data_IF_295004345279
#
_entry.id   IF_295004345279
#
_cell.length_a   1.000
_cell.length_b   1.000
_cell.length_c   1.000
_cell.angle_alpha   90.00
_cell.angle_beta   90.00
_cell.angle_gamma   90.00
#
_symmetry.space_group_name_H-M   'P 1'
#
loop_
_entity.id
_entity.type
_entity.pdbx_description
1 polymer ?
#
# COMPACT_ATOMS: atom_id res chain seq x y z
N UNK A 1 55.57 -42.56 -16.31
CA UNK A 1 54.20 -42.46 -16.70
C UNK A 1 53.24 -41.44 -15.96
N UNK A 2 53.03 -40.81 -17.44
CA UNK A 2 51.78 -39.38 -17.33
C UNK A 2 50.53 -40.36 -16.78
N UNK A 3 50.18 -39.72 -15.62
CA UNK A 3 49.11 -39.86 -15.10
C UNK A 3 47.78 -39.15 -15.73
N UNK A 4 47.08 -40.37 -16.40
CA UNK A 4 45.98 -39.82 -17.15
C UNK A 4 45.19 -38.39 -16.14
N UNK A 5 45.20 -36.90 -16.45
CA UNK A 5 44.04 -36.21 -16.45
C UNK A 5 42.71 -36.45 -16.71
N UNK A 6 41.96 -37.08 -15.87
CA UNK A 6 40.73 -37.58 -16.24
C UNK A 6 40.00 -36.30 -16.70
N UNK A 7 39.42 -36.18 -18.40
CA UNK A 7 38.36 -35.17 -18.62
C UNK A 7 37.24 -34.39 -18.12
N UNK A 8 37.73 -34.06 -16.30
CA UNK A 8 36.54 -33.75 -15.25
C UNK A 8 35.95 -31.78 -16.62
N UNK A 9 35.05 -32.20 -17.13
CA UNK A 9 34.49 -31.14 -17.91
C UNK A 9 34.28 -30.16 -16.47
N UNK A 10 34.52 -28.67 -16.67
CA UNK A 10 34.29 -27.63 -15.16
C UNK A 10 32.92 -27.91 -14.96
N UNK A 11 32.34 -27.50 -13.97
CA UNK A 11 31.04 -27.32 -13.00
C UNK A 11 30.57 -25.43 -13.75
N UNK A 12 29.78 -25.70 -14.97
CA UNK A 12 29.13 -24.56 -14.81
C UNK A 12 27.90 -23.70 -14.46
N UNK A 13 28.32 -22.77 -13.87
CA UNK A 13 26.82 -21.60 -13.78
C UNK A 13 26.58 -20.94 -13.59
N UNK A 14 25.63 -20.03 -13.72
CA UNK A 14 25.66 -18.60 -14.09
C UNK A 14 24.75 -17.80 -13.14
N UNK A 15 25.01 -16.48 -13.25
CA UNK A 15 24.42 -15.31 -12.55
C UNK A 15 24.12 -14.25 -13.69
N UNK A 16 23.13 -13.41 -12.79
CA UNK A 16 22.64 -12.58 -14.09
C UNK A 16 23.47 -10.58 -12.87
N UNK A 17 23.90 -9.77 -13.83
CA UNK A 17 24.38 -9.20 -13.34
C UNK A 17 23.88 -7.88 -13.06
N UNK A 18 23.97 -6.45 -12.94
CA UNK A 18 23.14 -5.60 -12.76
C UNK A 18 22.79 -5.20 -13.87
N UNK A 19 23.03 -5.19 -15.05
CA UNK A 19 22.49 -4.49 -16.07
C UNK A 19 21.99 -5.57 -17.11
N UNK A 20 21.38 -7.04 -16.27
CA UNK A 20 20.71 -7.72 -16.91
C UNK A 20 21.28 -8.87 -17.95
N UNK A 21 22.71 -8.62 -18.07
CA UNK A 21 23.58 -9.48 -18.51
C UNK A 21 23.80 -10.80 -17.56
N UNK A 22 23.86 -12.18 -18.30
CA UNK A 22 24.53 -13.13 -17.76
C UNK A 22 26.22 -12.99 -17.40
N UNK A 23 26.27 -13.57 -16.81
CA UNK A 23 27.59 -13.78 -15.89
C UNK A 23 27.90 -15.68 -15.93
N UNK A 24 29.25 -15.89 -15.82
CA UNK A 24 29.62 -17.24 -16.34
C UNK A 24 30.26 -17.36 -14.89
N UNK A 25 29.73 -18.33 -14.26
CA UNK A 25 30.79 -19.01 -13.15
C UNK A 25 31.35 -20.08 -13.59
N UNK A 26 32.55 -20.35 -13.47
CA UNK A 26 33.77 -21.42 -13.44
C UNK A 26 34.93 -21.43 -12.38
N UNK A 27 35.40 -22.54 -11.82
CA UNK A 27 36.55 -22.42 -10.93
C UNK A 27 36.48 -21.35 -10.24
N UNK A 28 35.06 -20.93 -9.51
CA UNK A 28 35.78 -19.92 -8.19
C UNK A 28 35.84 -18.30 -8.94
N UNK A 29 35.72 -18.51 -10.93
CA UNK A 29 35.77 -17.35 -11.22
C UNK A 29 34.61 -16.86 -11.97
N UNK A 30 34.47 -15.70 -12.12
CA UNK A 30 33.45 -15.03 -12.72
C UNK A 30 33.58 -14.28 -14.34
N UNK A 31 32.98 -14.52 -15.44
CA UNK A 31 33.23 -14.03 -16.88
C UNK A 31 32.15 -13.28 -17.10
N UNK A 32 32.14 -12.35 -17.85
CA UNK A 32 31.70 -11.20 -18.71
C UNK A 32 31.53 -11.52 -20.21
N UNK A 33 29.75 -11.94 -20.80
CA UNK A 33 30.14 -12.34 -22.34
C UNK A 33 30.83 -10.99 -23.02
N UNK A 34 31.83 -11.36 -24.17
CA UNK A 34 32.68 -10.75 -25.09
C UNK A 34 31.88 -10.47 -26.28
N UNK A 35 31.99 -11.81 -26.75
CA UNK A 35 31.04 -11.63 -28.19
C UNK A 35 30.67 -12.93 -28.45
N UNK A 36 29.58 -13.08 -29.54
CA UNK A 36 28.61 -14.64 -29.92
C UNK A 36 29.06 -14.84 -31.41
N UNK A 37 29.04 -15.90 -31.94
CA UNK A 37 28.59 -16.66 -32.90
C UNK A 37 27.89 -17.48 -33.05
N UNK A 38 27.33 -17.95 -34.64
CA UNK A 38 26.59 -18.84 -34.02
C UNK A 38 26.72 -20.46 -33.61
N UNK A 39 28.01 -20.95 -32.79
CA UNK A 39 28.49 -22.19 -32.94
C UNK A 39 29.30 -21.71 -31.45
N UNK A 40 30.01 -20.67 -30.93
CA UNK A 40 30.41 -20.43 -30.06
C UNK A 40 30.08 -19.25 -28.85
N UNK A 41 29.97 -19.25 -27.63
CA UNK A 41 30.13 -17.93 -26.93
C UNK A 41 31.18 -17.29 -26.54
N UNK A 42 31.62 -16.55 -26.23
CA UNK A 42 33.21 -16.11 -26.10
C UNK A 42 33.00 -15.45 -24.97
N UNK A 43 33.42 -15.77 -23.53
CA UNK A 43 33.65 -15.08 -22.37
C UNK A 43 34.92 -14.66 -21.79
N UNK A 44 35.45 -13.40 -20.82
CA UNK A 44 36.47 -12.63 -20.38
C UNK A 44 35.93 -12.94 -19.09
N UNK A 45 37.26 -12.80 -18.29
CA UNK A 45 37.11 -12.56 -16.96
C UNK A 45 36.74 -11.43 -16.93
N UNK A 46 36.08 -11.06 -15.33
CA UNK A 46 35.06 -9.93 -15.24
C UNK A 46 36.49 -8.76 -14.73
N UNK A 47 37.47 -9.22 -14.14
CA UNK A 47 38.34 -8.58 -13.69
C UNK A 47 40.07 -7.34 -14.95
N UNK A 48 38.83 -6.20 -15.24
CA UNK A 48 39.75 -5.43 -16.54
C UNK A 48 41.07 -6.01 -16.61
N UNK A 49 41.89 -5.99 -16.07
CA UNK A 49 43.29 -6.59 -15.78
C UNK A 49 43.78 -8.08 -15.89
N UNK A 50 42.98 -9.17 -16.26
CA UNK A 50 42.80 -10.15 -16.51
C UNK A 50 42.05 -10.12 -17.52
N UNK A 51 43.14 -11.13 -18.79
CA UNK A 51 42.67 -11.71 -20.28
C UNK A 51 42.11 -13.04 -20.11
N UNK A 52 41.88 -14.05 -19.26
CA UNK A 52 41.52 -14.98 -19.02
C UNK A 52 40.27 -15.45 -19.75
N UNK A 53 39.75 -16.19 -20.42
CA UNK A 53 39.02 -16.14 -21.37
C UNK A 53 38.38 -17.93 -21.45
N UNK A 54 36.88 -18.19 -21.37
CA UNK A 54 36.33 -19.42 -21.53
C UNK A 54 35.60 -19.25 -22.78
N UNK A 55 35.14 -20.04 -23.45
CA UNK A 55 34.79 -20.46 -24.86
C UNK A 55 33.35 -22.15 -24.80
N UNK A 56 32.48 -21.50 -24.64
CA UNK A 56 30.77 -22.60 -24.76
C UNK A 56 30.37 -22.46 -25.97
N UNK A 57 29.63 -23.47 -26.04
CA UNK A 57 28.67 -23.19 -27.23
C UNK A 57 27.29 -22.84 -27.04
N UNK A 58 26.72 -22.93 -28.25
CA UNK A 58 25.57 -22.48 -28.37
C UNK A 58 24.07 -22.70 -27.45
N UNK A 59 24.81 -24.08 -26.60
CA UNK A 59 24.06 -25.10 -25.71
C UNK A 59 24.37 -25.20 -24.29
N UNK A 60 25.25 -23.50 -24.02
CA UNK A 60 25.97 -23.49 -22.86
C UNK A 60 26.87 -24.10 -22.11
N UNK A 61 27.42 -25.68 -23.28
CA UNK A 61 28.42 -26.89 -22.92
C UNK A 61 29.94 -26.01 -22.92
N UNK A 62 30.66 -26.03 -21.95
CA UNK A 62 32.13 -26.20 -21.74
C UNK A 62 33.07 -26.36 -23.10
N UNK A 63 33.74 -25.90 -23.89
CA UNK A 63 34.74 -26.36 -24.99
C UNK A 63 35.76 -25.95 -24.65
N UNK A 64 36.29 -25.27 -23.99
CA UNK A 64 37.56 -25.04 -24.14
C UNK A 64 38.07 -23.38 -22.78
N UNK A 65 39.08 -23.61 -22.15
CA UNK A 65 40.03 -22.09 -21.54
C UNK A 65 40.76 -21.81 -23.04
N UNK A 66 40.71 -20.35 -23.11
CA UNK A 66 41.79 -19.63 -23.64
C UNK A 66 43.24 -19.73 -23.06
N UNK A 67 44.50 -19.45 -24.08
CA UNK A 67 45.64 -19.79 -23.35
C UNK A 67 45.96 -18.72 -22.73
N UNK A 68 45.87 -17.65 -22.36
CA UNK A 68 45.65 -16.98 -21.01
C UNK A 68 45.59 -17.62 -19.73
N UNK A 69 46.40 -17.23 -18.71
CA UNK A 69 46.21 -17.84 -17.37
C UNK A 69 45.43 -16.35 -16.64
N UNK A 70 44.67 -17.11 -15.64
CA UNK A 70 44.08 -16.01 -14.72
C UNK A 70 45.17 -15.01 -13.87
N UNK A 71 45.36 -13.55 -13.55
CA UNK A 71 46.46 -12.88 -13.23
C UNK A 71 46.14 -12.93 -12.23
N UNK A 72 45.07 -13.46 -11.13
CA UNK A 72 44.32 -13.08 -9.98
C UNK A 72 44.00 -14.88 -9.47
N UNK A 73 44.09 -14.70 -8.20
CA UNK A 73 43.30 -15.58 -7.50
C UNK A 73 41.86 -15.39 -7.38
N UNK A 74 41.09 -16.99 -7.17
CA UNK A 74 39.64 -16.71 -6.88
C UNK A 74 39.26 -16.08 -5.63
N UNK A 75 38.22 -15.37 -5.43
CA UNK A 75 37.75 -14.63 -4.40
C UNK A 75 36.11 -15.87 -4.21
N UNK A 76 36.34 -16.70 -3.38
CA UNK A 76 34.91 -17.36 -3.33
C UNK A 76 34.16 -16.50 -2.20
N UNK A 77 34.55 -15.83 -1.41
CA UNK A 77 33.60 -15.17 -0.82
C UNK A 77 32.86 -13.91 -1.76
N UNK A 78 33.71 -13.45 -2.35
CA UNK A 78 32.62 -12.45 -3.34
C UNK A 78 31.48 -12.86 -4.07
N UNK A 79 32.12 -14.63 -4.49
CA UNK A 79 31.33 -15.22 -5.02
C UNK A 79 29.66 -15.68 -4.61
N UNK A 80 30.02 -16.03 -3.03
CA UNK A 80 28.58 -16.17 -2.44
C UNK A 80 28.21 -14.87 -1.66
N UNK A 81 28.47 -13.77 -1.58
CA UNK A 81 27.69 -12.45 -1.55
C UNK A 81 27.51 -11.99 -2.75
N UNK A 82 27.64 -12.54 -3.98
CA UNK A 82 26.91 -11.87 -5.19
C UNK A 82 26.25 -12.75 -5.45
N UNK A 83 26.35 -14.23 -5.29
CA UNK A 83 24.67 -15.05 -5.70
C UNK A 83 23.52 -14.48 -4.65
N UNK A 84 24.00 -14.47 -3.33
CA UNK A 84 22.94 -13.89 -2.37
C UNK A 84 22.53 -12.47 -3.11
N UNK A 85 23.11 -11.88 -3.41
CA UNK A 85 22.72 -10.69 -3.65
C UNK A 85 21.82 -10.51 -5.32
N UNK A 86 22.07 -11.92 -6.11
CA UNK A 86 21.09 -11.66 -7.35
C UNK A 86 19.85 -12.57 -6.72
N UNK A 87 19.29 -13.20 -5.64
CA UNK A 87 18.41 -14.03 -5.35
C UNK A 87 17.90 -12.73 -4.21
N UNK A 88 18.23 -11.96 -3.90
CA UNK A 88 17.59 -10.38 -3.37
C UNK A 88 17.02 -10.04 -4.37
N UNK A 89 17.65 -9.57 -5.37
CA UNK A 89 17.21 -8.59 -6.18
C UNK A 89 15.95 -9.45 -7.04
N UNK A 90 16.11 -10.70 -6.88
CA UNK A 90 15.09 -11.39 -7.70
C UNK A 90 14.10 -11.69 -7.28
N UNK A 91 13.88 -11.81 -5.58
CA UNK A 91 12.58 -11.47 -4.89
C UNK A 91 11.89 -10.14 -4.61
N UNK A 92 13.27 -8.96 -4.63
CA UNK A 92 12.91 -7.76 -4.71
C UNK A 92 12.07 -7.18 -5.83
N UNK A 93 12.16 -7.73 -6.75
CA UNK A 93 11.40 -7.41 -8.20
C UNK A 93 10.11 -8.16 -8.07
N UNK A 94 9.69 -9.32 -7.17
CA UNK A 94 8.91 -10.18 -7.39
C UNK A 94 7.73 -10.10 -5.97
N UNK A 95 8.04 -9.60 -4.98
CA UNK A 95 7.73 -9.53 -3.90
C UNK A 95 7.49 -8.30 -3.47
N UNK A 96 6.28 -7.99 -2.60
CA UNK A 96 6.35 -6.58 -1.79
C UNK A 96 6.84 -6.36 -0.80
N UNK A 97 7.29 -7.76 0.29
CA UNK A 97 7.74 -7.85 1.73
C UNK A 97 8.95 -6.71 1.64
N UNK A 98 9.09 -6.45 2.90
CA UNK A 98 10.21 -5.36 3.34
C UNK A 98 11.51 -5.45 2.76
N UNK A 99 12.55 -4.92 2.19
CA UNK A 99 13.81 -5.02 1.66
C UNK A 99 14.48 -5.80 2.87
N UNK A 100 14.96 -5.01 3.86
CA UNK A 100 15.25 -5.52 5.21
C UNK A 100 15.16 -6.89 5.20
N UNK A 101 13.80 -7.29 5.65
CA UNK A 101 13.06 -9.24 5.81
C UNK A 101 13.46 -9.72 5.15
N UNK A 102 13.60 -9.02 3.56
CA UNK A 102 14.19 -10.30 2.52
C UNK A 102 15.44 -10.72 2.59
N UNK A 103 16.60 -9.53 3.05
CA UNK A 103 17.80 -9.30 3.39
C UNK A 103 18.20 -10.39 4.16
N UNK A 104 17.65 -9.94 5.12
CA UNK A 104 17.43 -10.86 6.79
C UNK A 104 17.61 -12.41 6.13
N UNK A 105 16.34 -12.74 5.65
CA UNK A 105 16.08 -14.49 5.28
C UNK A 105 16.98 -14.81 4.08
N UNK A 106 17.56 -14.37 2.98
CA UNK A 106 18.23 -14.66 2.22
C UNK A 106 19.75 -14.56 2.93
N UNK A 107 20.05 -13.75 3.93
CA UNK A 107 20.99 -13.42 4.48
C UNK A 107 21.67 -15.12 5.41
N UNK A 108 20.21 -15.97 6.08
CA UNK A 108 20.55 -16.69 6.54
C UNK A 108 20.64 -17.87 5.84
N UNK A 109 19.64 -17.84 4.58
CA UNK A 109 19.46 -18.98 3.74
C UNK A 109 20.43 -19.28 2.95
N UNK A 110 21.39 -18.12 2.32
CA UNK A 110 22.34 -18.34 2.16
C UNK A 110 23.97 -18.87 2.72
N UNK A 111 23.78 -19.19 4.21
CA UNK A 111 24.92 -19.58 4.95
C UNK A 111 26.20 -19.56 4.58
N UNK A 112 26.50 -18.19 4.38
CA UNK A 112 28.05 -17.38 3.86
C UNK A 112 29.19 -17.94 4.91
N UNK A 113 30.51 -18.24 4.53
CA UNK A 113 31.49 -18.14 5.46
C UNK A 113 31.57 -16.96 5.86
N UNK A 114 32.44 -17.33 7.07
CA UNK A 114 32.39 -16.23 8.03
C UNK A 114 33.45 -14.58 7.47
N UNK A 115 34.25 -15.24 6.63
CA UNK A 115 34.98 -13.90 5.71
C UNK A 115 34.07 -13.64 4.80
N UNK A 116 32.99 -14.23 4.23
CA UNK A 116 31.94 -13.31 2.94
C UNK A 116 30.93 -12.72 3.95
N UNK A 117 30.58 -13.11 5.18
CA UNK A 117 30.00 -12.21 6.26
C UNK A 117 30.49 -10.99 6.59
N UNK A 118 31.92 -11.35 6.80
CA UNK A 118 32.95 -10.00 7.20
C UNK A 118 32.81 -8.75 6.49
N UNK A 119 32.78 -9.21 4.91
CA UNK A 119 32.60 -8.38 3.81
C UNK A 119 31.48 -8.23 2.99
N UNK A 120 30.25 -8.98 3.78
CA UNK A 120 29.04 -8.52 3.05
C UNK A 120 28.43 -7.21 3.20
N UNK A 121 27.83 -6.77 2.54
CA UNK A 121 27.14 -5.24 2.39
C UNK A 121 26.34 -5.37 3.64
N UNK A 122 25.76 -4.36 4.32
CA UNK A 122 24.40 -4.69 5.16
C UNK A 122 23.36 -4.05 4.87
N UNK A 123 22.12 -4.81 4.81
CA UNK A 123 20.58 -4.19 4.81
C UNK A 123 20.52 -2.92 4.33
N UNK A 124 21.38 -2.11 5.28
CA UNK A 124 21.39 -0.75 4.84
C UNK A 124 21.55 0.04 3.73
N UNK A 125 23.36 -0.53 3.68
CA UNK A 125 24.24 -0.11 2.38
C UNK A 125 23.99 -0.95 1.18
N UNK A 126 23.31 -1.62 1.11
CA UNK A 126 22.22 -2.60 0.11
C UNK A 126 21.22 -1.69 -0.40
N UNK A 127 20.34 -0.99 0.63
CA UNK A 127 18.76 -0.86 0.55
C UNK A 127 18.78 0.16 -0.83
N UNK A 128 19.44 1.25 -1.22
CA UNK A 128 19.02 2.16 -2.18
C UNK A 128 19.38 1.45 -3.22
N UNK A 129 19.96 0.25 -4.03
CA UNK A 129 20.27 -0.48 -4.95
C UNK A 129 19.04 -1.33 -5.48
N UNK A 130 18.64 -2.12 -4.07
CA UNK A 130 17.66 -2.79 -4.09
C UNK A 130 16.51 -2.02 -4.14
N UNK A 131 16.14 -0.98 -3.73
CA UNK A 131 14.96 0.05 -4.07
C UNK A 131 14.83 0.28 -5.28
N UNK A 132 15.72 0.73 -6.06
CA UNK A 132 15.97 0.81 -7.03
C UNK A 132 15.85 -0.17 -7.98
N UNK A 133 16.07 -1.32 -7.85
CA UNK A 133 15.57 -2.65 -8.59
C UNK A 133 14.34 -3.22 -8.58
N UNK A 134 13.80 -2.84 -7.26
CA UNK A 134 12.04 -2.54 -7.09
C UNK A 134 11.44 -1.63 -7.93
N UNK A 135 11.99 -0.41 -8.03
CA UNK A 135 11.42 0.38 -8.77
C UNK A 135 11.00 0.20 -10.40
N UNK A 136 12.23 -0.36 -10.86
CA UNK A 136 12.35 -0.36 -11.89
C UNK A 136 11.33 -1.76 -12.63
N UNK A 137 10.89 -2.60 -11.53
CA UNK A 137 9.83 -3.62 -11.95
C UNK A 137 8.82 -3.60 -11.85
N UNK A 138 8.56 -2.02 -10.93
CA UNK A 138 7.23 -1.79 -10.67
C UNK A 138 6.69 -1.26 -12.30
N UNK A 139 5.78 -1.03 -13.08
CA UNK A 139 5.11 -0.28 -13.88
C UNK A 139 5.22 0.82 -14.44
N UNK A 140 5.51 2.05 -14.98
CA UNK A 140 5.17 3.15 -14.64
C UNK A 140 3.91 3.61 -14.81
N UNK A 141 3.61 4.47 -13.59
CA UNK A 141 2.46 5.14 -13.42
C UNK A 141 1.64 5.17 -15.32
N UNK A 142 0.26 4.98 -14.96
CA UNK A 142 -0.58 5.64 -16.10
C UNK A 142 -0.29 7.37 -16.35
N UNK A 143 -0.46 7.56 -17.20
CA UNK A 143 -0.86 8.73 -18.22
C UNK A 143 -2.43 9.52 -18.37
N UNK A 144 -3.21 8.36 -18.38
CA UNK A 144 -4.55 7.89 -19.30
C UNK A 144 -5.02 7.46 -18.00
N UNK A 145 -6.25 7.51 -17.99
CA UNK A 145 -7.80 6.43 -17.67
C UNK A 145 -7.42 5.11 -18.42
N UNK A 146 -7.21 4.94 -19.86
CA UNK A 146 -6.92 4.11 -20.19
C UNK A 146 -5.34 3.05 -19.97
N UNK A 147 -5.76 1.85 -19.30
CA UNK A 147 -5.02 0.81 -18.87
C UNK A 147 -5.16 0.23 -18.64
N UNK A 148 -4.54 -1.21 -18.94
CA UNK A 148 -4.69 -2.34 -18.08
C UNK A 148 -3.75 -2.35 -16.86
N UNK A 149 -4.72 -3.36 -16.07
CA UNK A 149 -4.16 -3.64 -14.43
C UNK A 149 -3.31 -5.01 -14.79
N UNK A 150 -1.76 -5.07 -14.57
CA UNK A 150 -0.97 -6.04 -15.20
C UNK A 150 -1.77 -7.31 -13.50
N UNK A 151 -1.71 -8.80 -14.93
CA UNK A 151 -2.15 -9.60 -13.90
C UNK A 151 -1.80 -9.86 -12.65
N UNK A 152 -0.42 -9.89 -12.79
CA UNK A 152 0.04 -10.44 -11.24
C UNK A 152 -0.51 -9.07 -9.74
N UNK A 153 -1.36 -7.99 -10.13
CA UNK A 153 -1.82 -7.00 -9.33
C UNK A 153 -3.57 -7.40 -9.40
N UNK A 154 -4.07 -8.30 -10.27
CA UNK A 154 -5.61 -9.05 -10.01
C UNK A 154 -5.46 -9.77 -9.48
N UNK A 155 -4.65 -10.14 -8.50
CA UNK A 155 -4.59 -11.49 -7.74
C UNK A 155 -4.04 -11.71 -6.53
N UNK A 156 -4.14 -12.25 -5.47
CA UNK A 156 -3.42 -12.71 -4.24
C UNK A 156 -1.80 -13.12 -4.17
N UNK A 157 -1.26 -13.42 -2.93
CA UNK A 157 -0.18 -14.18 -3.11
C UNK A 157 -0.89 -15.44 -3.18
N UNK A 158 -1.56 -16.17 -3.00
CA UNK A 158 -1.87 -17.28 -3.17
C UNK A 158 -2.62 -17.75 -5.06
N UNK A 159 -2.62 -16.74 -5.62
CA UNK A 159 -2.72 -16.47 -7.35
C UNK A 159 -4.68 -16.31 -7.20
N UNK A 160 -5.58 -16.25 -5.87
CA UNK A 160 -7.25 -16.20 -5.82
C UNK A 160 -7.05 -14.76 -6.85
N UNK A 161 -8.30 -14.56 -7.04
CA UNK A 161 -8.92 -13.44 -7.60
C UNK A 161 -8.70 -12.21 -6.55
N UNK A 162 -8.49 -10.86 -6.61
CA UNK A 162 -8.32 -9.73 -6.22
C UNK A 162 -9.01 -8.77 -6.39
N UNK A 163 -8.87 -8.70 -7.78
CA UNK A 163 -9.45 -7.51 -8.91
C UNK A 163 -10.70 -7.91 -8.88
N UNK A 164 -11.75 -7.13 -8.00
CA UNK A 164 -12.96 -7.25 -7.63
C UNK A 164 -14.16 -6.89 -8.67
N UNK A 165 -13.23 -5.88 -9.59
CA UNK A 165 -14.06 -4.85 -10.48
C UNK A 165 -13.15 -3.92 -10.96
N UNK A 166 -13.16 -4.17 -12.31
CA UNK A 166 -13.05 -2.47 -12.98
C UNK A 166 -13.81 -2.21 -14.31
N UNK A 167 -14.46 -0.76 -13.63
CA UNK A 167 -15.65 -0.52 -14.51
C UNK A 167 -15.37 0.71 -15.25
N UNK A 168 -15.74 1.66 -16.41
CA UNK A 168 -15.39 2.57 -17.11
C UNK A 168 -17.00 2.89 -17.24
N UNK A 169 -17.45 4.07 -16.90
CA UNK A 169 -18.68 4.76 -17.35
C UNK A 169 -17.91 5.87 -18.50
N UNK A 170 -18.13 5.40 -19.62
CA UNK A 170 -18.13 6.44 -20.81
C UNK A 170 -19.70 7.67 -20.82
N UNK A 171 -18.83 8.74 -20.45
CA UNK A 171 -19.76 9.89 -20.12
C UNK A 171 -20.11 10.20 -21.50
N UNK A 172 -18.96 10.12 -22.41
CA UNK A 172 -19.33 10.72 -24.02
C UNK A 172 -18.18 12.31 -23.58
N UNK A 173 -16.75 12.37 -23.77
CA UNK A 173 -16.20 13.28 -24.01
C UNK A 173 -14.73 12.94 -22.98
N UNK A 174 -13.80 13.54 -22.58
CA UNK A 174 -12.86 13.82 -21.36
C UNK A 174 -13.34 13.36 -19.96
N UNK A 175 -14.52 13.33 -19.96
CA UNK A 175 -15.17 12.67 -18.29
C UNK A 175 -15.27 11.61 -18.56
N UNK A 176 -14.28 10.66 -18.68
CA UNK A 176 -14.59 8.78 -18.59
C UNK A 176 -14.29 9.02 -17.09
N UNK A 177 -15.56 8.08 -16.46
CA UNK A 177 -15.22 7.72 -14.71
C UNK A 177 -14.97 6.36 -14.71
N UNK A 178 -13.75 6.19 -13.92
CA UNK A 178 -13.23 4.54 -13.99
C UNK A 178 -13.57 4.22 -12.53
N UNK A 179 -13.75 3.44 -11.70
CA UNK A 179 -13.97 2.72 -10.83
C UNK A 179 -13.14 1.00 -10.60
N UNK A 180 -11.91 1.36 -10.10
CA UNK A 180 -11.44 0.24 -10.07
C UNK A 180 -11.66 -0.63 -8.21
N UNK A 181 -11.62 -1.79 -7.71
CA UNK A 181 -12.05 -2.25 -6.67
C UNK A 181 -11.46 -3.58 -6.80
N UNK A 182 -10.89 -3.86 -5.47
CA UNK A 182 -9.93 -4.52 -5.10
C UNK A 182 -10.25 -5.57 -3.71
N UNK A 183 -10.89 -6.64 -3.84
CA UNK A 183 -10.91 -7.61 -2.90
C UNK A 183 -11.36 -9.23 -3.17
N UNK A 184 -10.46 -9.77 -1.96
CA UNK A 184 -11.01 -11.78 -2.37
C UNK A 184 -12.16 -11.38 -1.43
N UNK A 185 -12.45 -13.08 -1.70
CA UNK A 185 -13.84 -13.53 -1.44
C UNK A 185 -13.90 -13.58 -0.11
N UNK A 186 -12.26 -13.99 0.27
CA UNK A 186 -11.78 -14.00 2.23
C UNK A 186 -12.63 -12.74 2.73
N UNK A 187 -11.83 -11.58 2.43
CA UNK A 187 -11.92 -10.34 2.75
C UNK A 187 -13.29 -9.71 2.62
N UNK A 188 -14.04 -10.15 1.74
CA UNK A 188 -15.84 -9.80 1.44
C UNK A 188 -16.37 -10.51 2.34
N UNK A 189 -16.46 -12.00 2.59
CA UNK A 189 -16.97 -12.75 3.83
C UNK A 189 -16.83 -11.94 4.98
N UNK A 190 -15.75 -11.28 5.39
CA UNK A 190 -15.39 -10.78 6.74
C UNK A 190 -16.55 -9.79 7.07
N UNK A 191 -16.03 -8.90 5.64
CA UNK A 191 -16.99 -7.46 5.73
C UNK A 191 -18.43 -7.57 5.91
N UNK A 192 -19.03 -8.88 4.93
CA UNK A 192 -20.59 -8.93 4.73
C UNK A 192 -20.90 -9.75 6.16
N UNK A 193 -20.31 -10.26 6.81
CA UNK A 193 -20.30 -10.54 8.09
C UNK A 193 -20.25 -9.71 9.64
N UNK A 194 -19.79 -8.51 9.39
CA UNK A 194 -19.01 -7.39 10.07
C UNK A 194 -20.40 -6.83 10.28
N UNK A 195 -20.82 -6.98 11.97
CA UNK A 195 -21.92 -5.67 12.23
C UNK A 195 -21.69 -4.47 12.34
N UNK A 196 -20.12 -3.78 12.05
CA UNK A 196 -19.75 -2.45 12.20
C UNK A 196 -18.73 -2.50 11.21
N UNK A 197 -18.35 -1.99 10.35
CA UNK A 197 -17.95 -1.61 9.43
C UNK A 197 -17.25 -0.13 9.46
N UNK A 198 -16.33 0.49 8.90
CA UNK A 198 -15.86 1.93 8.35
C UNK A 198 -15.55 1.85 7.16
N UNK A 199 -15.53 3.39 6.67
CA UNK A 199 -15.34 3.59 5.50
C UNK A 199 -14.59 4.94 5.55
N UNK A 200 -13.51 4.88 4.89
CA UNK A 200 -12.35 6.21 4.64
C UNK A 200 -11.63 6.06 3.36
N UNK A 201 -11.46 7.33 3.20
CA UNK A 201 -10.99 8.12 1.84
C UNK A 201 -9.26 8.82 2.00
N UNK A 202 -8.47 8.31 1.44
CA UNK A 202 -7.44 8.78 1.49
C UNK A 202 -7.19 9.47 -0.04
N UNK A 203 -6.30 10.98 0.17
CA UNK A 203 -6.45 11.87 -0.84
C UNK A 203 -4.68 12.10 -1.56
N UNK A 204 -4.49 12.45 -0.34
CA UNK A 204 -2.45 12.75 -0.60
C UNK A 204 -1.77 11.90 -1.66
N UNK A 205 -2.36 10.05 -1.32
CA UNK A 205 -1.52 9.29 -2.30
C UNK A 205 -2.47 9.51 -3.25
N UNK A 206 -2.98 9.77 -3.74
CA UNK A 206 -3.78 9.16 -5.06
C UNK A 206 -3.04 9.44 -6.25
N UNK A 207 -3.42 8.12 -7.03
CA UNK A 207 -2.55 8.44 -8.67
C UNK A 207 -3.54 9.56 -9.59
N UNK A 208 -2.69 9.83 -10.56
CA UNK A 208 -3.02 10.66 -11.21
C UNK A 208 -4.60 10.02 -12.26
N UNK A 209 -5.12 11.44 -12.52
CA UNK A 209 -7.18 11.29 -12.70
C UNK A 209 -7.56 10.18 -11.76
N UNK A 210 -7.04 9.95 -10.06
CA UNK A 210 -8.25 9.63 -9.73
C UNK A 210 -8.02 10.70 -8.24
N UNK A 211 -9.63 10.35 -7.86
CA UNK A 211 -9.40 11.33 -6.66
C UNK A 211 -9.44 11.16 -5.11
N UNK A 212 -9.54 9.70 -5.23
CA UNK A 212 -9.51 9.36 -3.89
C UNK A 212 -8.89 7.81 -3.56
N UNK A 213 -8.09 7.12 -3.00
CA UNK A 213 -8.46 5.81 -2.49
C UNK A 213 -9.81 5.38 -1.17
N UNK A 214 -10.18 5.13 -1.86
CA UNK A 214 -11.05 4.46 -1.02
C UNK A 214 -11.11 2.72 -0.01
N UNK A 215 -11.31 3.01 1.45
CA UNK A 215 -11.10 1.83 1.64
C UNK A 215 -12.44 1.46 2.67
N UNK A 216 -12.38 0.13 2.61
CA UNK A 216 -13.68 -0.12 3.82
C UNK A 216 -13.01 -1.36 4.64
N UNK A 217 -13.26 -1.24 5.43
CA UNK A 217 -13.15 -1.89 6.78
C UNK A 217 -13.69 -3.14 7.65
N UNK A 218 -14.05 -4.10 7.76
CA UNK A 218 -14.90 -5.08 8.53
C UNK A 218 -14.01 -4.92 10.02
N UNK A 219 -15.08 -4.51 11.47
CA UNK A 219 -14.68 -4.63 12.67
C UNK A 219 -14.86 -5.71 13.18
N UNK A 220 -13.86 -6.86 13.49
CA UNK A 220 -14.09 -8.23 13.85
C UNK A 220 -13.34 -8.03 15.05
N UNK A 221 -13.86 -8.52 16.26
CA UNK A 221 -12.90 -8.50 17.52
C UNK A 221 -12.47 -6.85 18.26
N UNK A 222 -13.12 -6.22 18.12
CA UNK A 222 -12.38 -5.07 18.54
C UNK A 222 -11.05 -4.82 17.49
N UNK A 223 -11.14 -4.97 16.51
CA UNK A 223 -9.48 -5.09 15.45
C UNK A 223 -10.27 -4.32 13.83
N UNK A 224 -9.79 -3.81 13.41
CA UNK A 224 -9.95 -3.03 11.99
C UNK A 224 -9.49 -3.94 11.04
N UNK A 225 -9.97 -4.41 9.90
CA UNK A 225 -9.46 -5.45 8.91
C UNK A 225 -9.78 -4.45 7.55
N UNK A 226 -8.47 -3.95 6.60
CA UNK A 226 -8.99 -3.70 5.36
C UNK A 226 -9.72 -4.84 4.48
N UNK A 227 -10.87 -4.66 4.25
CA UNK A 227 -11.58 -5.57 3.16
C UNK A 227 -11.95 -5.43 1.88
N UNK A 228 -11.96 -4.08 1.71
CA UNK A 228 -12.01 -3.73 0.44
C UNK A 228 -10.79 -2.42 0.16
N UNK A 229 -10.27 -2.18 -1.00
CA UNK A 229 -9.56 -0.88 -1.36
C UNK A 229 -10.03 -0.55 -2.82
N UNK A 230 -10.76 0.46 -3.04
CA UNK A 230 -10.95 1.28 -4.02
C UNK A 230 -10.73 1.98 -4.59
N UNK A 231 -10.15 2.27 -5.74
CA UNK A 231 -9.51 3.57 -6.46
C UNK A 231 -10.69 4.33 -6.95
N UNK A 232 -11.30 5.49 -6.82
CA UNK A 232 -12.12 6.39 -7.25
C UNK A 232 -11.71 7.18 -7.63
N UNK A 233 -12.50 7.54 -8.65
CA UNK A 233 -12.28 8.69 -9.69
C UNK A 233 -13.11 9.77 -9.50
N UNK A 234 -13.57 9.79 -8.38
CA UNK A 234 -14.61 11.07 -7.26
C UNK A 234 -15.69 10.80 -6.75
N UNK A 235 -16.20 11.59 -5.53
CA UNK A 235 -17.04 11.55 -4.99
C UNK A 235 -18.22 11.74 -4.65
N UNK A 236 -19.17 11.99 -5.74
CA UNK A 236 -20.18 11.84 -6.12
C UNK A 236 -21.20 10.76 -5.94
N UNK A 237 -22.63 10.79 -5.60
CA UNK A 237 -23.52 9.59 -5.42
C UNK A 237 -23.79 8.63 -6.38
N UNK A 238 -23.12 9.20 -7.60
CA UNK A 238 -23.15 8.15 -9.01
C UNK A 238 -22.05 7.34 -8.54
N UNK A 239 -20.93 7.85 -7.84
CA UNK A 239 -19.65 6.74 -8.07
C UNK A 239 -19.42 6.00 -6.76
N UNK A 240 -20.27 6.43 -5.41
CA UNK A 240 -20.68 5.78 -4.20
C UNK A 240 -21.60 4.55 -4.69
N UNK A 241 -22.57 5.12 -6.00
CA UNK A 241 -24.08 4.12 -5.88
C UNK A 241 -23.13 3.09 -6.81
N UNK A 242 -22.23 3.14 -7.35
CA UNK A 242 -21.67 2.16 -7.69
C UNK A 242 -21.00 1.29 -7.44
N UNK A 243 -19.91 1.49 -6.15
CA UNK A 243 -19.08 1.07 -5.54
C UNK A 243 -19.74 -0.12 -4.74
N UNK A 244 -21.03 0.79 -4.12
CA UNK A 244 -22.63 0.00 -3.30
C UNK A 244 -22.86 -1.36 -4.37
N UNK A 245 -23.15 -1.19 -5.54
CA UNK A 245 -23.79 -1.84 -6.99
C UNK A 245 -22.76 -3.01 -6.80
N UNK A 246 -21.29 -3.01 -6.81
CA UNK A 246 -20.50 -4.19 -7.04
C UNK A 246 -20.72 -4.82 -5.78
N UNK A 247 -20.52 -4.39 -4.46
CA UNK A 247 -20.17 -4.96 -2.95
C UNK A 247 -22.08 -6.18 -3.14
N UNK A 248 -22.98 -5.02 -3.76
CA UNK A 248 -24.10 -6.09 -3.02
C UNK A 248 -24.35 -7.04 -4.25
N UNK A 249 -23.81 -7.05 -5.41
CA UNK A 249 -24.10 -7.98 -6.02
C UNK A 249 -23.16 -9.12 -6.55
N UNK A 250 -21.72 -8.90 -5.34
CA UNK A 250 -21.04 -9.55 -4.84
C UNK A 250 -21.49 -10.68 -3.51
N UNK A 251 -21.92 -9.78 -2.47
CA UNK A 251 -22.78 -10.34 -1.51
C UNK A 251 -23.84 -11.27 -1.88
N UNK A 252 -24.29 -11.17 -2.72
CA UNK A 252 -25.69 -12.16 -3.40
C UNK A 252 -24.77 -13.34 -3.83
N UNK A 253 -23.70 -13.20 -4.54
CA UNK A 253 -22.71 -14.61 -5.39
C UNK A 253 -22.26 -15.16 -4.47
N UNK A 254 -21.74 -14.86 -3.59
CA UNK A 254 -20.92 -15.43 -2.28
C UNK A 254 -22.23 -15.81 -1.19
N UNK A 255 -23.52 -16.05 -1.13
CA UNK A 255 -24.93 -16.41 -0.29
C UNK A 255 -24.83 -15.41 0.92
N UNK A 256 -24.34 -14.50 0.53
CA UNK A 256 -24.53 -12.96 1.97
C UNK A 256 -25.37 -12.19 1.53
N UNK A 257 -25.71 -11.62 2.58
CA UNK A 257 -25.92 -10.30 2.70
C UNK A 257 -25.63 -9.09 3.63
N UNK A 258 -25.08 -8.05 2.71
CA UNK A 258 -24.37 -6.86 3.00
C UNK A 258 -25.36 -5.78 3.80
N UNK A 259 -25.47 -6.24 4.90
CA UNK A 259 -26.41 -5.59 5.58
C UNK A 259 -25.40 -5.48 7.20
N UNK A 260 -24.42 -4.63 7.18
CA UNK A 260 -24.34 -4.02 8.72
C UNK A 260 -24.96 -3.26 9.54
N UNK A 261 -24.71 -3.67 10.73
CA UNK A 261 -25.59 -3.10 11.38
C UNK A 261 -25.33 -1.51 11.71
N UNK A 262 -24.04 -1.29 12.04
CA UNK A 262 -23.03 0.47 12.26
C UNK A 262 -22.17 0.42 10.96
N UNK A 263 -22.51 1.72 10.33
CA UNK A 263 -21.38 2.02 9.39
C UNK A 263 -21.08 3.33 9.74
N UNK A 264 -19.35 3.59 10.19
CA UNK A 264 -18.87 4.64 10.19
C UNK A 264 -18.53 5.64 9.12
N UNK A 265 -18.07 7.08 8.82
CA UNK A 265 -17.51 7.51 7.20
C UNK A 265 -16.88 8.88 8.31
N UNK A 266 -16.50 9.23 7.02
CA UNK A 266 -16.50 10.83 7.26
C UNK A 266 -18.35 11.53 6.59
N UNK A 267 -17.99 12.78 6.89
CA UNK A 267 -19.44 13.26 6.95
C UNK A 267 -19.36 13.91 5.08
N UNK A 268 -19.12 13.41 4.65
CA UNK A 268 -19.37 13.50 3.09
C UNK A 268 -21.00 13.26 2.53
N UNK A 269 -21.48 14.51 1.89
CA UNK A 269 -23.32 14.45 1.52
C UNK A 269 -23.62 13.67 0.42
N UNK A 270 -22.62 13.36 -0.18
CA UNK A 270 -22.87 11.61 -1.39
C UNK A 270 -22.74 11.08 -0.98
N UNK A 271 -21.50 10.45 -0.02
CA UNK A 271 -21.81 9.02 0.43
C UNK A 271 -22.95 9.22 1.76
N UNK A 272 -23.85 9.82 2.64
CA UNK A 272 -24.26 9.67 3.07
C UNK A 272 -25.93 9.59 2.71
N UNK A 273 -25.91 10.35 1.47
CA UNK A 273 -26.83 10.21 0.89
C UNK A 273 -27.14 8.38 0.50
N UNK A 274 -26.04 8.49 -0.62
CA UNK A 274 -25.88 6.80 -1.06
C UNK A 274 -25.91 5.67 0.07
N UNK A 275 -25.62 5.60 1.29
CA UNK A 275 -25.70 5.10 2.51
C UNK A 275 -27.32 5.15 2.56
N UNK A 276 -27.97 6.43 2.83
CA UNK A 276 -29.36 5.95 3.07
C UNK A 276 -30.16 5.53 2.02
N UNK A 277 -29.70 5.72 0.61
CA UNK A 277 -30.54 5.11 -0.37
C UNK A 277 -30.29 3.32 -0.90
N UNK A 278 -29.28 2.66 -0.64
CA UNK A 278 -28.43 1.78 0.02
C UNK A 278 -28.76 0.86 0.66
N UNK A 279 -28.69 1.04 1.64
CA UNK A 279 -28.33 0.53 3.45
C UNK A 279 -29.39 0.90 3.88
N UNK A 280 -30.23 1.04 3.39
CA UNK A 280 -31.69 2.16 5.12
C UNK A 280 -31.65 1.65 6.18
N UNK A 281 -31.08 0.25 6.34
CA UNK A 281 -31.96 0.17 8.05
C UNK A 281 -30.18 -0.29 8.90
N UNK A 282 -29.13 0.57 7.84
CA UNK A 282 -27.92 0.29 8.53
C UNK A 282 -27.84 1.50 9.29
N UNK A 283 -27.78 2.05 10.88
CA UNK A 283 -27.18 3.07 11.40
C UNK A 283 -25.91 3.66 11.35
N UNK A 284 -26.10 4.82 9.99
CA UNK A 284 -25.25 5.35 9.53
C UNK A 284 -24.50 6.69 10.85
N UNK A 285 -23.23 6.52 11.12
CA UNK A 285 -22.47 7.14 12.12
C UNK A 285 -21.66 8.23 11.60
N UNK A 286 -21.08 9.26 11.86
CA UNK A 286 -20.14 9.52 11.51
C UNK A 286 -18.87 9.90 12.12
N UNK A 287 -17.55 9.74 11.76
CA UNK A 287 -16.53 9.83 12.38
C UNK A 287 -15.93 10.79 13.57
N UNK A 288 -16.08 10.48 14.73
CA UNK A 288 -15.48 11.54 15.59
C UNK A 288 -14.56 11.90 15.76
N UNK A 289 -13.30 11.16 15.06
CA UNK A 289 -12.48 12.34 14.28
C UNK A 289 -12.48 13.42 13.42
N UNK A 290 -13.01 12.70 12.70
CA UNK A 290 -13.93 13.76 11.54
C UNK A 290 -14.54 14.78 12.04
N UNK A 291 -15.37 14.60 13.04
CA UNK A 291 -16.29 15.82 13.37
C UNK A 291 -15.67 16.87 14.34
N UNK A 292 -14.22 16.47 15.06
CA UNK A 292 -13.41 17.39 15.84
C UNK A 292 -12.47 18.03 15.20
N UNK A 293 -12.50 17.70 14.46
CA UNK A 293 -11.28 18.06 13.61
C UNK A 293 -12.14 19.03 12.35
N UNK A 294 -13.02 19.04 12.04
CA UNK A 294 -14.06 19.58 11.60
C UNK A 294 -14.03 21.06 11.90
N UNK A 295 -14.49 20.98 13.39
CA UNK A 295 -14.55 22.18 14.54
C UNK A 295 -13.61 22.62 14.28
N UNK A 296 -12.38 22.60 14.40
CA UNK A 296 -11.38 22.82 14.44
C UNK A 296 -10.43 23.57 13.56
N UNK A 297 -10.78 23.03 12.09
CA UNK A 297 -10.82 23.59 10.75
C UNK A 297 -11.87 25.39 11.13
N UNK A 298 -12.85 24.65 11.50
CA UNK A 298 -13.59 26.46 11.46
C UNK A 298 -13.04 27.07 13.10
N UNK A 299 -12.51 27.02 13.35
CA UNK A 299 -11.70 27.59 14.25
C UNK A 299 -10.69 28.52 13.66
N UNK A 300 -9.86 27.57 13.01
CA UNK A 300 -9.11 28.05 12.16
C UNK A 300 -9.33 28.99 10.92
N UNK A 301 -10.56 28.45 10.37
CA UNK A 301 -11.27 29.58 8.81
C UNK A 301 -11.64 30.76 9.91
N UNK A 302 -11.86 30.85 11.07
CA UNK A 302 -12.63 31.78 11.25
C UNK A 302 -11.21 32.79 12.42
N UNK A 303 -10.10 32.63 12.25
CA UNK A 303 -8.96 33.20 12.78
C UNK A 303 -9.22 32.89 14.06
N UNK A 304 -9.73 32.24 14.89
CA UNK A 304 -9.78 31.84 16.25
C UNK A 304 -8.73 31.31 16.98
N UNK A 305 -8.04 30.64 16.16
CA UNK A 305 -6.46 29.79 16.47
C UNK A 305 -5.73 30.72 17.71
N UNK A 306 -5.39 32.38 17.61
CA UNK A 306 -4.68 32.69 19.24
C UNK A 306 -5.60 32.41 20.08
N UNK A 307 -6.91 32.57 19.88
CA UNK A 307 -7.94 32.70 21.41
C UNK A 307 -7.87 31.49 21.63
N UNK A 308 -8.08 30.26 21.09
CA UNK A 308 -7.44 29.17 21.08
C UNK A 308 -6.49 28.59 22.33
N UNK A 309 -5.31 29.18 21.79
CA UNK A 309 -4.05 28.66 22.52
C UNK A 309 -4.21 29.50 23.66
N UNK A 310 -4.25 30.82 23.54
CA UNK A 310 -4.06 31.76 24.58
C UNK A 310 -4.90 32.10 26.11
N UNK A 311 -6.27 31.61 25.48
CA UNK A 311 -7.49 31.55 26.29
C UNK A 311 -7.91 30.42 26.87
N UNK A 312 -8.10 29.71 28.06
CA UNK A 312 -8.46 29.11 28.60
C UNK A 312 -9.70 28.50 28.55
N UNK A 313 -10.79 29.67 28.90
CA UNK A 313 -12.13 30.23 28.97
C UNK A 313 -12.31 29.71 27.32
N UNK A 314 -12.10 30.33 26.53
CA UNK A 314 -12.57 30.13 24.76
C UNK A 314 -12.26 28.76 24.76
N UNK A 315 -10.97 27.86 25.03
CA UNK A 315 -10.74 26.75 24.84
C UNK A 315 -11.28 25.96 25.63
N UNK A 316 -11.92 25.87 26.59
CA UNK A 316 -12.41 25.21 27.52
C UNK A 316 -13.85 24.94 26.66
N UNK A 317 -14.64 25.94 25.66
CA UNK A 317 -15.82 25.98 25.59
C UNK A 317 -15.95 25.40 24.03
N UNK A 318 -14.46 25.70 23.23
CA UNK A 318 -14.14 24.97 21.72
C UNK A 318 -14.17 23.11 22.55
N UNK A 319 -13.53 22.85 23.02
CA UNK A 319 -13.37 21.05 23.70
C UNK A 319 -14.63 20.66 23.88
N UNK A 320 -15.39 21.86 24.84
CA UNK A 320 -16.60 21.31 25.23
C UNK A 320 -17.50 21.07 24.03
N UNK A 321 -17.64 21.82 23.23
CA UNK A 321 -18.39 21.80 21.88
C UNK A 321 -18.47 20.47 20.76
N UNK A 322 -17.01 20.16 20.93
CA UNK A 322 -15.93 18.81 20.14
C UNK A 322 -16.30 17.26 21.41
N UNK A 323 -17.07 17.56 22.40
CA UNK A 323 -17.56 16.80 23.17
C UNK A 323 -18.84 16.56 22.94
N UNK A 324 -19.65 17.45 22.57
CA UNK A 324 -20.73 17.32 22.56
C UNK A 324 -21.36 16.32 21.62
N UNK A 325 -21.09 15.11 21.14
CA UNK A 325 -21.27 13.67 20.65
C UNK A 325 -21.70 12.77 21.71
N UNK A 326 -20.56 13.01 22.96
CA UNK A 326 -20.58 11.98 23.63
C UNK A 326 -21.54 12.24 24.45
N UNK A 327 -22.60 13.15 24.75
CA UNK A 327 -23.43 13.32 25.24
C UNK A 327 -24.95 12.32 24.94
N UNK A 328 -25.48 11.92 25.88
CA UNK A 328 -26.88 11.31 25.02
C UNK A 328 -27.54 12.59 24.47
N UNK A 329 -28.23 11.59 23.67
CA UNK A 329 -28.68 12.15 22.43
C UNK A 329 -30.53 13.08 22.85
N UNK A 330 -31.01 12.91 24.07
CA UNK A 330 -31.77 13.16 24.59
C UNK A 330 -31.22 14.57 25.76
N UNK A 331 -30.24 14.65 25.90
CA UNK A 331 -29.45 16.37 26.57
C UNK A 331 -28.77 16.73 25.75
N UNK A 332 -28.75 16.68 24.41
CA UNK A 332 -27.58 17.69 23.61
C UNK A 332 -28.01 19.08 23.15
N UNK A 333 -28.98 19.18 23.66
CA UNK A 333 -29.87 20.51 23.62
C UNK A 333 -29.13 21.22 24.70
N UNK A 334 -29.72 20.87 26.17
CA UNK A 334 -29.17 21.12 27.24
C UNK A 334 -28.07 21.29 27.27
N UNK A 335 -27.15 20.51 26.76
CA UNK A 335 -25.88 20.99 27.06
C UNK A 335 -25.17 21.59 25.84
N UNK A 336 -25.79 21.86 25.23
CA UNK A 336 -25.30 23.10 24.06
C UNK A 336 -25.34 24.40 24.97
N UNK A 337 -26.57 24.27 25.23
CA UNK A 337 -27.39 26.07 25.74
C UNK A 337 -26.05 26.21 27.14
N UNK A 338 -25.96 25.27 27.83
CA UNK A 338 -25.11 25.33 29.29
C UNK A 338 -23.66 25.58 28.07
N UNK A 339 -23.35 25.34 27.81
CA UNK A 339 -22.14 25.58 26.66
C UNK A 339 -21.88 26.81 26.07
N UNK A 340 -23.09 27.65 25.11
CA UNK A 340 -23.26 28.83 24.96
C UNK A 340 -22.95 29.67 25.83
N UNK A 341 -24.04 29.78 27.33
CA UNK A 341 -24.29 30.41 27.95
C UNK A 341 -22.96 30.49 28.78
N UNK A 342 -21.87 29.83 29.12
CA UNK A 342 -20.77 29.75 29.48
C UNK A 342 -19.78 30.24 28.72
N UNK A 343 -20.17 30.54 27.19
CA UNK A 343 -19.01 30.62 26.42
C UNK A 343 -18.28 32.31 26.04
N UNK A 344 -17.39 32.17 25.90
CA UNK A 344 -17.12 33.70 26.24
C UNK A 344 -17.20 34.50 24.46
N UNK A 345 -18.05 35.69 24.29
CA UNK A 345 -18.06 36.47 23.48
C UNK A 345 -17.12 36.53 22.36
N UNK A 346 -15.60 36.00 22.55
CA UNK A 346 -15.27 35.86 21.74
C UNK A 346 -14.89 34.58 20.88
N UNK A 347 -15.44 33.70 20.92
CA UNK A 347 -15.84 32.53 19.98
C UNK A 347 -17.08 32.61 19.95
N UNK A 348 -17.90 33.70 19.35
CA UNK A 348 -19.70 33.32 19.11
C UNK A 348 -19.18 32.96 17.50
N UNK A 349 -18.68 33.49 17.05
CA UNK A 349 -18.96 33.14 15.35
C UNK A 349 -18.64 31.75 15.25
N UNK A 350 -18.09 30.94 16.27
CA UNK A 350 -17.92 29.88 16.06
C UNK A 350 -19.41 29.02 16.77
N UNK A 351 -19.67 29.61 17.44
CA UNK A 351 -21.31 28.96 18.11
C UNK A 351 -22.13 28.99 17.37
N UNK A 352 -22.44 30.30 16.35
CA UNK A 352 -22.99 30.68 15.26
C UNK A 352 -23.18 29.80 14.38
N UNK A 353 -21.92 29.38 14.05
CA UNK A 353 -21.37 28.18 13.12
C UNK A 353 -22.20 26.81 13.35
N UNK A 354 -21.60 26.15 15.00
CA UNK A 354 -21.67 25.24 15.35
C UNK A 354 -23.44 24.76 15.34
N UNK A 355 -24.50 25.93 16.41
CA UNK A 355 -25.52 26.09 15.97
C UNK A 355 -26.56 26.19 14.26
N UNK A 356 -25.90 26.85 14.16
CA UNK A 356 -26.70 26.50 12.57
C UNK A 356 -26.05 25.32 11.18
N UNK A 357 -24.85 25.14 12.02
CA UNK A 357 -24.70 23.64 10.86
C UNK A 357 -24.92 22.18 11.68
N UNK A 358 -24.52 22.09 12.90
CA UNK A 358 -24.61 20.92 13.80
C UNK A 358 -25.48 20.57 14.43
N UNK A 359 -26.33 21.81 14.85
CA UNK A 359 -27.54 21.54 15.91
C UNK A 359 -28.92 21.37 14.88
N UNK A 360 -28.44 22.30 13.64
CA UNK A 360 -29.76 22.76 12.72
C UNK A 360 -29.95 21.70 11.44
N UNK A 361 -28.86 21.83 11.03
CA UNK A 361 -28.66 21.28 9.25
C UNK A 361 -28.44 19.29 8.97
N UNK A 362 -27.54 18.89 10.22
CA UNK A 362 -27.02 17.87 10.27
C UNK A 362 -27.51 16.86 11.34
N UNK A 363 -28.43 15.78 11.11
CA UNK A 363 -28.76 14.88 11.95
C UNK A 363 -28.24 14.70 13.27
N UNK A 364 -28.61 14.64 14.55
CA UNK A 364 -27.81 14.83 15.68
C UNK A 364 -27.83 13.04 15.79
N UNK A 365 -28.27 11.92 15.44
CA UNK A 365 -27.75 10.78 15.38
C UNK A 365 -26.93 10.53 14.26
N UNK A 366 -26.70 11.01 13.50
CA UNK A 366 -25.59 10.62 12.61
C UNK A 366 -23.79 11.30 13.24
N UNK A 367 -24.21 12.44 14.50
CA UNK A 367 -23.12 13.04 14.55
C UNK A 367 -22.97 12.70 15.79
N UNK A 368 -23.64 11.89 16.54
CA UNK A 368 -23.82 11.52 18.21
C UNK A 368 -23.12 10.09 18.29
N UNK A 369 -21.77 9.90 19.03
CA UNK A 369 -21.55 8.09 19.55
C UNK A 369 -21.51 7.92 20.71
N UNK A 370 -22.57 8.92 21.20
CA UNK A 370 -22.47 8.32 23.23
C UNK A 370 -22.63 6.63 23.23
N UNK A 371 -23.50 6.23 22.57
CA UNK A 371 -23.65 4.50 22.97
C UNK A 371 -22.95 3.97 21.72
N UNK A 372 -22.00 4.21 21.31
CA UNK A 372 -20.90 3.43 20.06
C UNK A 372 -19.65 3.29 20.88
N UNK A 373 -18.89 1.98 21.17
CA UNK A 373 -17.94 1.51 21.17
C UNK A 373 -16.82 1.74 20.60
N UNK A 374 -16.82 1.60 19.08
CA UNK A 374 -15.76 1.97 18.17
C UNK A 374 -16.39 3.84 17.33
N UNK A 375 -15.64 4.66 18.28
CA UNK A 375 -15.72 5.94 17.69
C UNK A 375 -14.92 6.69 16.53
N UNK A 376 -13.60 6.11 16.90
CA UNK A 376 -12.48 7.36 15.72
C UNK A 376 -12.08 6.36 14.73
N UNK A 377 -11.63 6.53 13.56
CA UNK A 377 -11.30 5.70 13.19
C UNK A 377 -9.61 5.66 13.02
N UNK A 378 -9.10 5.85 13.87
CA UNK A 378 -7.20 6.33 14.29
C UNK A 378 -6.76 4.35 13.82
N UNK A 379 -7.55 3.85 13.81
CA UNK A 379 -6.70 2.30 13.38
C UNK A 379 -6.70 2.35 11.48
N UNK A 380 -7.56 2.89 11.35
CA UNK A 380 -7.38 2.99 9.71
C UNK A 380 -6.77 4.18 8.88
N UNK A 381 -6.30 5.20 9.64
CA UNK A 381 -5.77 6.25 9.41
C UNK A 381 -4.37 5.54 9.85
N UNK A 382 -3.87 5.02 11.07
CA UNK A 382 -2.36 4.08 11.17
C UNK A 382 -2.15 2.84 10.18
N UNK A 383 -3.01 2.51 9.34
CA UNK A 383 -2.79 0.76 8.46
C UNK A 383 -2.51 1.71 7.08
N UNK A 384 -3.39 2.68 6.70
CA UNK A 384 -3.10 3.48 5.18
C UNK A 384 -2.00 3.72 4.97
N UNK A 385 -1.22 4.67 6.52
CA UNK A 385 0.06 4.91 6.29
C UNK A 385 1.11 3.85 6.36
N UNK A 386 1.10 2.97 6.81
CA UNK A 386 1.62 1.63 6.77
C UNK A 386 1.72 0.94 5.58
N UNK A 387 0.59 1.13 5.03
CA UNK A 387 0.75 0.15 3.54
C UNK A 387 1.13 0.98 2.46
N UNK A 388 1.42 2.32 2.47
CA UNK A 388 2.43 3.19 2.08
C UNK A 388 4.11 3.39 2.09
N UNK A 389 3.81 3.34 3.90
CA UNK A 389 5.67 3.37 3.82
C UNK A 389 5.98 2.05 3.90
N UNK A 390 5.67 1.05 3.41
CA UNK A 390 6.67 -0.04 2.84
C UNK A 390 6.34 -0.45 1.21
N UNK A 391 6.23 0.43 0.44
CA UNK A 391 6.37 0.94 -0.82
C UNK A 391 6.78 1.88 -1.27
N UNK A 392 7.80 2.58 -0.34
CA UNK A 392 8.61 3.63 -0.93
C UNK A 392 9.87 3.46 -0.61
#
# INVERSE_FOLDING_TARGET
MPSSDADQTPTISFLISNKKKRLLVIDGYIYQQNKSTAKVIYWLCEIKLCNAGVHLNSDDQFLKYTENPHSHMPVPERLEIRKMLTNIKSRVEREATAIGQIYHEELVKANLSRAALAIAPTAREANHGLNQCRRQAIPALPTTMDFDIPSRYRKTADGERYLLSDRIHYVGGKDDKRIIIFASDEQLRLLFTSSHIMMDGTFDSCPPHFEQIYSIHGIKNEQSFVCVLAVLCGRSTMIYKELFSVLIHHARRLNLKFRPEKLTTDFEAALIKTVADELPNTRHIGCFFHFTNSIYRQVQHLGLTTIYRDDDHARSSVRKLMALPLVPLNQIECAFEDIVNKAPNSIQPLVDYFSRYWMTRVKWSLWNVSDVDIRTNNFVEGELILFFFFTY
#
